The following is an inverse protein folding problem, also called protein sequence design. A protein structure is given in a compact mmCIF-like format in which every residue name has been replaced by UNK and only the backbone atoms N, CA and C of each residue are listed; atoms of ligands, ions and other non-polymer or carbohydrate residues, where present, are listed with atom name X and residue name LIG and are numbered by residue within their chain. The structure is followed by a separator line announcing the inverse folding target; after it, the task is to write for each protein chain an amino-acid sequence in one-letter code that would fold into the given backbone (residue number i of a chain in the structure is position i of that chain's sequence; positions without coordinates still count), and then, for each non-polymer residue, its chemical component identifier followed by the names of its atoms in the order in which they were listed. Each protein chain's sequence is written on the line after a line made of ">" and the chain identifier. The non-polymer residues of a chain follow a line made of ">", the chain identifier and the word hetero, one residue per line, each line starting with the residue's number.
data_IF_871457583298
#
_entry.id   IF_871457583298
#
_cell.length_a   1.000
_cell.length_b   1.000
_cell.length_c   1.000
_cell.angle_alpha   90.00
_cell.angle_beta   90.00
_cell.angle_gamma   90.00
#
_symmetry.space_group_name_H-M   'P 1'
#
loop_
_entity.id
_entity.type
_entity.pdbx_description
1 polymer ?
#
# COMPACT_ATOMS: atom_id res chain seq x y z
N UNK A 1 13.60 10.91 24.45
CA UNK A 1 13.38 9.77 23.20
C UNK A 1 12.56 10.17 21.90
N UNK A 2 12.59 9.63 21.19
CA UNK A 2 12.31 9.90 19.76
C UNK A 2 11.73 8.58 18.85
N UNK A 3 10.70 8.40 18.88
CA UNK A 3 10.50 7.17 18.44
C UNK A 3 9.40 7.34 17.19
N UNK A 4 10.28 6.47 15.80
CA UNK A 4 9.23 6.79 14.63
C UNK A 4 8.90 5.56 14.47
N UNK A 5 7.42 4.86 14.09
CA UNK A 5 6.87 4.19 13.25
C UNK A 5 6.58 4.69 11.97
N UNK A 6 7.68 3.69 10.70
CA UNK A 6 7.97 4.08 8.84
C UNK A 6 7.26 2.14 8.67
N UNK A 7 6.12 1.97 8.95
CA UNK A 7 6.20 0.42 8.44
C UNK A 7 5.53 0.94 6.51
N UNK A 8 4.63 1.79 6.28
CA UNK A 8 4.20 1.84 5.03
C UNK A 8 5.12 1.83 4.02
N UNK A 9 6.46 2.92 4.41
CA UNK A 9 7.15 3.38 3.47
C UNK A 9 8.63 3.26 3.78
N UNK A 10 9.25 2.00 4.30
CA UNK A 10 10.36 0.96 4.64
C UNK A 10 10.78 0.72 3.38
N UNK A 11 10.15 0.48 2.55
CA UNK A 11 10.37 -0.28 1.30
C UNK A 11 11.53 1.17 0.42
N UNK A 12 10.73 2.43 0.67
CA UNK A 12 10.64 3.49 -0.40
C UNK A 12 12.48 4.17 0.60
N UNK A 13 12.30 3.83 1.65
CA UNK A 13 13.41 4.05 2.41
C UNK A 13 14.27 3.48 1.98
N UNK A 14 14.55 2.28 2.14
CA UNK A 14 15.57 1.13 1.79
C UNK A 14 16.22 1.84 0.16
N UNK A 15 15.24 1.66 -0.93
CA UNK A 15 15.72 2.06 -1.26
C UNK A 15 16.45 3.90 -2.14
N UNK A 16 16.86 4.54 -1.12
CA UNK A 16 16.24 5.79 -1.33
C UNK A 16 15.67 6.27 -2.06
N UNK A 17 14.52 6.17 -2.17
CA UNK A 17 13.74 6.96 -2.66
C UNK A 17 12.45 7.78 -1.42
N UNK A 18 12.63 7.91 -0.38
CA UNK A 18 12.06 8.95 0.68
C UNK A 18 13.26 8.43 1.69
N UNK A 19 12.61 10.20 2.48
CA UNK A 19 13.70 10.26 3.32
C UNK A 19 13.62 9.35 4.83
N UNK A 20 14.91 9.10 5.32
CA UNK A 20 15.39 7.93 6.44
C UNK A 20 14.62 8.12 7.83
N UNK A 21 14.21 8.18 8.54
CA UNK A 21 13.89 8.70 9.95
C UNK A 21 15.10 8.36 10.88
N UNK A 22 16.25 7.31 10.41
CA UNK A 22 16.99 7.04 11.39
C UNK A 22 17.89 7.63 11.89
N UNK A 23 18.22 9.20 11.20
CA UNK A 23 19.38 9.97 11.94
C UNK A 23 18.80 11.00 13.05
N UNK A 24 17.55 10.81 13.09
CA UNK A 24 16.12 11.62 13.29
C UNK A 24 15.99 11.03 15.23
N UNK A 25 15.87 9.83 15.10
CA UNK A 25 15.21 8.90 15.81
C UNK A 25 16.02 8.13 16.96
N UNK A 26 15.60 8.02 18.15
CA UNK A 26 16.12 6.60 19.06
C UNK A 26 15.70 5.60 18.60
N UNK A 27 14.68 5.10 18.21
CA UNK A 27 13.98 4.02 17.77
C UNK A 27 12.86 4.28 16.38
N UNK A 28 13.00 3.50 15.58
CA UNK A 28 12.51 3.03 14.54
C UNK A 28 11.76 1.80 14.64
N UNK A 29 10.44 1.84 14.70
CA UNK A 29 9.49 0.62 14.40
C UNK A 29 9.04 0.45 12.43
N UNK A 30 9.14 -0.87 12.00
CA UNK A 30 8.91 -1.38 10.31
C UNK A 30 8.25 -2.66 11.00
N UNK A 31 7.28 -2.61 9.57
CA UNK A 31 7.11 -3.80 9.33
C UNK A 31 7.78 -4.95 7.98
N UNK A 32 7.67 -5.59 7.93
CA UNK A 32 8.65 -6.18 6.66
C UNK A 32 7.79 -6.62 5.65
N UNK A 33 6.60 -6.58 5.75
CA UNK A 33 5.44 -7.68 4.45
C UNK A 33 4.78 -6.03 4.11
N UNK A 34 5.19 -4.96 3.68
CA UNK A 34 4.75 -3.85 2.87
C UNK A 34 5.26 -3.51 1.95
N UNK A 35 5.70 -2.53 2.03
CA UNK A 35 7.00 -2.00 0.60
C UNK A 35 8.11 -2.71 0.26
N UNK A 36 8.96 -3.13 1.80
CA UNK A 36 9.61 -4.22 2.02
C UNK A 36 9.76 -5.49 1.17
N UNK A 37 8.72 -5.69 1.13
CA UNK A 37 8.04 -7.05 0.60
C UNK A 37 8.63 -8.24 1.12
N UNK A 38 8.58 -8.45 2.08
CA UNK A 38 9.19 -9.97 3.10
C UNK A 38 7.83 -10.21 3.65
N UNK A 39 8.39 -11.08 4.75
CA UNK A 39 6.94 -11.77 5.46
C UNK A 39 6.47 -11.16 6.11
N UNK A 40 5.36 -11.55 6.77
CA UNK A 40 4.58 -10.96 7.69
C UNK A 40 5.37 -10.58 9.18
N UNK A 41 5.62 -9.75 9.68
CA UNK A 41 6.63 -9.64 10.56
C UNK A 41 6.70 -8.24 11.01
N UNK A 42 7.34 -7.80 12.06
CA UNK A 42 8.04 -6.48 12.25
C UNK A 42 9.39 -6.39 12.39
N UNK A 43 10.21 -5.22 12.48
CA UNK A 43 11.76 -4.91 12.98
C UNK A 43 11.55 -3.46 13.80
N UNK A 44 12.28 -3.39 14.37
CA UNK A 44 12.83 -2.67 15.42
C UNK A 44 14.43 -2.39 15.38
N UNK A 45 14.58 -0.81 14.80
CA UNK A 45 15.80 -0.55 14.90
C UNK A 45 16.39 0.42 15.96
N UNK A 46 16.68 0.47 16.54
CA UNK A 46 17.61 1.41 17.92
C UNK A 46 19.01 1.89 18.33
N UNK A 47 18.78 2.64 18.94
CA UNK A 47 20.58 3.57 19.15
C UNK A 47 20.93 2.11 20.17
N UNK A 48 22.39 1.87 20.16
CA UNK A 48 22.75 0.73 21.00
C UNK A 48 22.32 1.31 22.53
N UNK A 49 21.92 2.35 23.60
CA UNK A 49 21.72 2.08 24.22
C UNK A 49 20.57 1.61 24.91
N UNK A 50 19.56 1.58 23.56
CA UNK A 50 18.17 1.06 24.22
C UNK A 50 18.61 -0.50 24.18
N UNK A 51 18.78 -1.20 22.99
CA UNK A 51 18.98 -2.44 22.75
C UNK A 51 18.74 -3.22 23.89
N UNK A 52 19.75 -3.30 24.69
CA UNK A 52 18.76 -4.29 26.00
C UNK A 52 17.95 -4.37 26.36
N UNK A 53 17.38 -2.89 26.73
CA UNK A 53 16.00 -2.68 27.27
C UNK A 53 14.81 -3.69 26.07
N UNK A 54 15.04 -3.11 25.04
CA UNK A 54 13.90 -3.32 23.83
C UNK A 54 14.17 -5.33 23.63
N UNK A 55 15.35 -5.60 23.52
CA UNK A 55 15.48 -7.20 24.18
C UNK A 55 14.74 -7.53 25.00
N UNK A 56 14.97 -6.89 25.97
CA UNK A 56 14.16 -7.58 27.35
C UNK A 56 12.78 -7.26 27.13
N UNK A 57 12.10 -6.41 26.64
CA UNK A 57 10.89 -6.08 26.57
C UNK A 57 10.29 -6.94 25.58
N UNK A 58 10.54 -6.92 24.37
CA UNK A 58 10.38 -8.66 23.41
C UNK A 58 10.57 -9.61 23.76
N UNK A 59 11.77 -10.43 24.36
CA UNK A 59 11.79 -11.90 25.15
C UNK A 59 12.48 -11.63 26.56
N UNK A 60 12.16 -12.22 27.70
CA UNK A 60 10.38 -13.05 27.67
C UNK A 60 9.23 -12.25 27.78
N UNK A 61 9.31 -10.56 27.65
CA UNK A 61 8.58 -9.33 28.19
C UNK A 61 7.41 -9.76 27.42
N UNK A 62 7.14 -9.95 26.13
CA UNK A 62 6.11 -9.88 25.37
C UNK A 62 5.60 -11.03 24.24
N UNK A 63 7.06 -11.39 24.11
CA UNK A 63 7.20 -12.89 23.11
C UNK A 63 7.72 -14.27 23.69
N UNK A 64 7.54 -15.22 23.36
CA UNK A 64 8.26 -16.46 23.51
C UNK A 64 9.25 -16.65 22.41
N UNK A 65 9.55 -17.99 21.83
CA UNK A 65 9.90 -18.26 21.20
C UNK A 65 9.69 -17.87 19.82
N UNK A 66 10.75 -17.26 18.59
CA UNK A 66 10.81 -16.84 17.72
C UNK A 66 10.28 -17.90 16.48
N UNK A 67 9.32 -17.49 15.35
CA UNK A 67 9.15 -18.20 14.32
C UNK A 67 10.39 -17.92 13.19
N UNK A 68 11.04 -19.17 13.05
CA UNK A 68 12.00 -18.98 12.44
C UNK A 68 12.62 -19.44 11.38
N UNK A 69 11.39 -19.97 10.86
CA UNK A 69 10.79 -19.53 8.95
C UNK A 69 10.54 -18.36 9.04
N UNK A 70 9.53 -17.55 9.58
CA UNK A 70 9.86 -16.03 9.26
C UNK A 70 11.32 -15.13 9.32
N UNK A 71 11.94 -15.30 10.09
CA UNK A 71 13.52 -14.73 10.30
C UNK A 71 14.35 -15.59 9.44
N UNK A 72 14.12 -16.48 8.99
CA UNK A 72 14.98 -16.43 7.79
C UNK A 72 13.93 -16.24 6.51
N UNK A 73 12.97 -15.82 6.34
CA UNK A 73 12.01 -14.86 5.11
C UNK A 73 12.67 -13.71 4.93
N UNK A 74 12.75 -13.31 6.46
CA UNK A 74 13.23 -12.00 6.18
C UNK A 74 14.71 -11.65 5.92
N UNK A 75 15.80 -12.50 6.18
CA UNK A 75 16.64 -12.57 5.94
C UNK A 75 17.09 -12.72 4.03
N UNK A 76 16.29 -13.35 3.45
CA UNK A 76 15.89 -13.91 1.87
C UNK A 76 15.78 -11.99 1.65
N UNK A 77 14.16 -11.53 2.28
CA UNK A 77 13.57 -10.30 1.75
C UNK A 77 14.72 -9.21 1.59
N UNK A 78 15.74 -9.33 2.80
CA UNK A 78 16.31 -8.23 3.31
C UNK A 78 17.99 -8.12 1.93
N UNK A 79 18.30 -9.46 2.03
CA UNK A 79 19.38 -9.83 0.67
C UNK A 79 18.26 -9.03 -0.55
N UNK A 80 17.48 -9.60 -0.88
CA UNK A 80 16.90 -8.99 -2.18
C UNK A 80 16.54 -7.19 -2.00
N UNK A 81 16.28 -6.72 -1.08
CA UNK A 81 16.02 -5.17 -0.65
C UNK A 81 17.61 -4.22 -0.68
N UNK A 82 18.59 -4.99 -0.39
CA UNK A 82 19.79 -4.75 -0.98
C UNK A 82 20.93 -4.72 -2.63
N UNK A 83 19.73 -5.35 -3.80
CA UNK A 83 20.21 -5.59 -4.89
C UNK A 83 19.22 -4.39 -5.45
N UNK A 84 20.04 -4.41 -6.74
CA UNK A 84 20.03 -2.90 -7.72
C UNK A 84 18.58 -3.29 -7.76
N UNK A 85 17.91 -4.49 -8.22
CA UNK A 85 16.20 -4.73 -8.73
C UNK A 85 15.56 -3.97 -7.76
N UNK A 86 15.72 -4.22 -6.91
CA UNK A 86 14.88 -3.54 -5.74
C UNK A 86 14.35 -2.30 -5.21
N UNK A 87 15.59 -0.94 -6.24
CA UNK A 87 15.43 0.03 -6.47
C UNK A 87 14.68 0.45 -7.61
N UNK A 88 14.56 -0.25 -9.01
CA UNK A 88 13.70 -0.05 -10.15
C UNK A 88 12.18 -0.75 -9.49
N UNK A 89 12.15 -1.82 -8.85
CA UNK A 89 10.77 -2.31 -7.85
C UNK A 89 10.33 -0.97 -6.98
N UNK A 90 10.87 -0.18 -6.68
CA UNK A 90 10.68 1.12 -5.50
C UNK A 90 10.44 2.22 -6.48
N UNK A 91 11.30 2.18 -7.20
CA UNK A 91 10.48 3.91 -8.39
C UNK A 91 9.53 3.31 -9.20
N UNK A 92 9.22 2.04 -9.54
CA UNK A 92 8.19 1.76 -10.07
C UNK A 92 7.03 1.99 -9.27
N UNK A 93 6.83 1.67 -8.23
CA UNK A 93 5.64 1.57 -7.18
C UNK A 93 5.64 3.26 -7.01
N UNK A 94 6.38 3.91 -7.05
CA UNK A 94 5.62 5.28 -7.15
C UNK A 94 5.01 6.21 -8.55
N UNK A 95 6.12 5.71 -9.29
CA UNK A 95 5.32 5.84 -11.20
C UNK A 95 3.89 5.28 -10.98
N UNK A 96 3.85 4.29 -10.64
CA UNK A 96 2.66 3.48 -10.74
C UNK A 96 1.15 4.48 -9.86
N UNK A 97 1.73 4.67 -8.30
CA UNK A 97 0.84 5.63 -7.99
C UNK A 97 1.13 7.08 -8.38
N UNK A 98 1.86 7.55 -8.75
CA UNK A 98 1.83 9.03 -9.94
C UNK A 98 0.44 8.55 -10.83
N UNK A 99 0.44 7.82 -12.09
CA UNK A 99 0.02 7.53 -12.93
C UNK A 99 -1.53 7.19 -12.66
N UNK A 100 -1.65 6.43 -11.30
CA UNK A 100 -2.89 6.00 -10.81
C UNK A 100 -3.72 7.51 -10.19
N UNK A 101 -3.07 8.06 -9.59
CA UNK A 101 -3.60 9.58 -8.98
C UNK A 101 -4.04 10.38 -10.12
N UNK A 102 -3.25 10.30 -10.97
CA UNK A 102 -3.39 11.25 -12.33
C UNK A 102 -4.72 10.98 -13.51
N UNK A 103 -5.40 9.40 -13.07
CA UNK A 103 -6.30 8.76 -13.85
C UNK A 103 -7.36 8.99 -13.14
N UNK A 104 -7.42 8.93 -11.40
CA UNK A 104 -8.42 9.33 -10.83
C UNK A 104 -8.88 11.11 -10.66
N UNK A 105 -7.69 12.06 -10.92
CA UNK A 105 -8.32 12.93 -11.05
C UNK A 105 -8.40 13.42 -12.34
N UNK A 106 -8.63 13.08 -13.42
CA UNK A 106 -9.12 13.25 -15.11
C UNK A 106 -10.26 12.61 -14.72
N UNK A 107 -10.72 11.09 -13.54
CA UNK A 107 -11.87 10.68 -13.28
C UNK A 107 -13.30 11.69 -12.86
N UNK A 108 -12.47 12.88 -12.27
CA UNK A 108 -13.07 14.06 -11.66
C UNK A 108 -13.20 13.73 -9.66
N UNK A 109 -11.77 13.15 -9.61
CA UNK A 109 -11.99 12.65 -8.20
C UNK A 109 -10.90 13.56 -7.21
N UNK A 110 -11.39 14.03 -6.16
CA UNK A 110 -10.34 14.57 -4.95
C UNK A 110 -9.64 13.85 -4.47
N UNK A 111 -8.19 14.37 -4.63
CA UNK A 111 -7.18 13.48 -4.01
C UNK A 111 -6.45 14.29 -2.93
N UNK A 112 -6.14 13.75 -2.20
CA UNK A 112 -5.78 14.38 -0.48
C UNK A 112 -4.44 14.56 -1.40
N UNK A 113 -3.96 16.00 -1.16
CA UNK A 113 -2.70 16.68 -1.15
C UNK A 113 -2.89 17.13 -2.67
N UNK A 114 -3.83 17.15 -3.82
CA UNK A 114 -3.46 16.97 -5.09
C UNK A 114 -2.73 15.85 -5.60
N UNK A 115 -2.50 14.65 -4.98
CA UNK A 115 -1.38 13.78 -5.90
C UNK A 115 -1.15 12.99 -4.55
N UNK A 116 -0.43 12.29 -5.03
CA UNK A 116 1.26 11.38 -4.40
C UNK A 116 2.39 11.64 -4.75
N UNK A 117 3.74 11.43 -4.04
CA UNK A 117 5.00 11.09 -4.18
C UNK A 117 5.59 9.86 -3.46
N UNK A 118 4.53 8.96 -3.16
CA UNK A 118 4.77 7.71 -2.48
C UNK A 118 4.00 6.24 -2.88
N UNK A 119 3.69 5.43 -2.41
CA UNK A 119 2.82 4.44 -2.93
C UNK A 119 1.08 4.54 -2.94
N UNK A 120 1.18 5.52 -1.93
CA UNK A 120 -0.83 5.33 -1.34
C UNK A 120 -1.01 6.70 -2.27
N UNK A 121 -2.32 6.52 -2.34
CA UNK A 121 -3.34 7.79 -2.50
C UNK A 121 -4.40 7.37 -1.79
N UNK A 122 -4.69 8.87 -1.08
CA UNK A 122 -6.00 9.28 -0.51
C UNK A 122 -7.06 10.21 -1.19
N UNK A 123 -7.78 9.39 -1.19
CA UNK A 123 -8.98 9.52 -2.20
C UNK A 123 -10.20 10.15 -1.36
N UNK A 124 -10.62 11.47 -1.20
CA UNK A 124 -12.05 12.15 -0.85
C UNK A 124 -13.11 12.11 -1.64
N UNK A 125 -14.16 10.93 -1.21
CA UNK A 125 -15.07 10.70 -2.54
C UNK A 125 -16.57 11.41 -2.38
N UNK A 126 -16.19 12.53 -1.07
CA UNK A 126 -17.78 13.12 -0.90
C UNK A 126 -18.12 14.04 -2.26
N UNK A 127 -17.49 14.29 -3.61
CA UNK A 127 -17.56 15.01 -4.33
C UNK A 127 -18.31 14.30 -5.39
N UNK A 128 -18.18 12.59 -5.20
CA UNK A 128 -19.23 11.70 -5.95
C UNK A 128 -20.26 11.71 -4.90
N UNK A 129 -20.94 11.85 -4.08
CA UNK A 129 -21.58 11.77 -3.37
C UNK A 129 -21.95 10.56 -2.61
N UNK A 130 -20.50 9.74 -2.21
CA UNK A 130 -20.26 8.47 -1.83
C UNK A 130 -19.86 8.77 -0.30
N UNK A 131 -20.05 7.47 0.36
CA UNK A 131 -19.01 7.48 1.54
C UNK A 131 -17.52 6.15 1.27
N UNK A 132 -16.95 6.44 2.17
CA UNK A 132 -15.81 5.03 2.44
C UNK A 132 -16.20 4.12 2.16
N UNK A 133 -17.54 3.39 2.72
CA UNK A 133 -17.78 2.71 3.20
C UNK A 133 -18.70 2.06 2.20
N UNK A 134 -18.87 3.17 1.24
CA UNK A 134 -20.01 2.73 -0.02
C UNK A 134 -18.70 2.32 -1.44
N UNK A 135 -17.77 3.36 -1.46
CA UNK A 135 -16.88 3.10 -2.26
C UNK A 135 -16.28 1.83 -2.29
N UNK A 136 -15.71 1.64 -0.59
CA UNK A 136 -14.88 0.01 -0.38
C UNK A 136 -16.05 -0.78 -1.15
N UNK A 137 -17.50 -0.74 -1.21
CA UNK A 137 -18.26 -2.02 -1.43
C UNK A 137 -18.47 -2.31 -2.91
N UNK A 138 -18.72 -0.69 -3.42
CA UNK A 138 -18.53 -0.77 -4.84
C UNK A 138 -17.36 -1.25 -5.73
N UNK A 139 -16.21 -1.30 -5.34
CA UNK A 139 -15.42 -1.56 -5.91
C UNK A 139 -14.88 -2.91 -5.63
N UNK A 140 -14.97 -3.55 -4.20
CA UNK A 140 -14.88 -5.01 -3.88
C UNK A 140 -15.87 -5.78 -4.96
N UNK A 141 -16.96 -5.43 -5.53
CA UNK A 141 -17.78 -5.95 -6.34
C UNK A 141 -16.57 -5.99 -7.93
N UNK A 142 -16.16 -5.42 -8.08
CA UNK A 142 -15.38 -5.70 -9.32
C UNK A 142 -13.92 -5.81 -9.12
N UNK A 143 -13.72 -6.10 -8.04
CA UNK A 143 -12.66 -6.93 -7.36
C UNK A 143 -11.06 -6.14 -7.02
N UNK A 144 -11.64 -5.26 -7.03
CA UNK A 144 -10.34 -3.97 -6.41
C UNK A 144 -10.75 -3.55 -5.34
N UNK A 145 -9.69 -4.20 -4.05
CA UNK A 145 -9.69 -4.10 -2.77
C UNK A 145 -8.84 -2.80 -2.31
N UNK A 146 -9.39 -2.06 -2.21
CA UNK A 146 -9.29 -0.60 -1.18
C UNK A 146 -9.59 -0.92 0.14
N UNK A 147 -9.36 0.71 1.10
CA UNK A 147 -9.69 0.56 2.23
C UNK A 147 -10.08 1.53 2.81
N UNK A 148 -11.46 1.46 2.97
CA UNK A 148 -12.19 3.33 3.84
C UNK A 148 -11.17 4.13 4.67
N UNK A 149 -11.12 5.00 4.54
CA UNK A 149 -10.43 6.01 5.28
C UNK A 149 -10.84 7.45 5.79
N UNK A 150 -10.43 7.72 6.46
CA UNK A 150 -10.59 9.23 6.98
C UNK A 150 -10.12 9.78 6.55
N UNK A 151 -10.63 10.95 5.23
CA UNK A 151 -9.93 12.42 5.10
C UNK A 151 -9.70 13.70 5.99
N UNK A 152 -9.24 14.41 5.66
CA UNK A 152 -9.01 15.89 6.64
C UNK A 152 -10.42 16.51 6.60
N UNK A 153 -10.58 17.16 7.79
CA UNK A 153 -11.95 17.70 7.73
C UNK A 153 -12.80 16.33 8.34
N UNK A 154 -12.75 15.22 8.50
CA UNK A 154 -14.06 14.17 8.65
C UNK A 154 -15.33 14.77 9.12
N UNK A 155 -16.48 14.02 8.11
CA UNK A 155 -17.81 14.31 9.01
C UNK A 155 -18.18 12.87 9.43
N UNK A 156 -18.13 11.98 9.03
CA UNK A 156 -18.46 10.74 9.01
C UNK A 156 -18.01 9.66 10.27
N UNK A 157 -18.39 8.89 10.75
CA UNK A 157 -18.06 8.38 11.96
C UNK A 157 -16.57 7.30 11.21
N UNK A 158 -15.97 6.97 12.13
CA UNK A 158 -14.62 6.40 11.84
C UNK A 158 -14.92 4.53 11.06
N UNK A 159 -16.20 4.09 11.19
CA UNK A 159 -16.91 2.94 10.55
C UNK A 159 -17.45 3.35 9.12
N UNK A 160 -17.39 4.59 8.84
CA UNK A 160 -17.93 4.35 7.65
C UNK A 160 -17.02 5.88 6.40
N UNK A 161 -16.28 6.53 7.34
CA UNK A 161 -15.66 7.31 6.62
C UNK A 161 -15.76 8.17 5.61
N UNK A 162 -15.16 9.27 4.86
CA UNK A 162 -15.36 10.18 3.54
C UNK A 162 -14.54 9.42 2.33
N UNK A 163 -13.29 8.63 2.73
CA UNK A 163 -12.31 8.63 1.72
C UNK A 163 -12.01 7.01 1.48
N UNK A 164 -11.30 7.08 0.62
CA UNK A 164 -10.57 5.07 0.17
C UNK A 164 -9.02 5.76 0.15
N UNK A 165 -8.44 5.27 0.56
CA UNK A 165 -6.59 4.59 0.28
C UNK A 165 -6.66 3.45 -0.29
N UNK A 166 -6.00 3.65 -1.41
CA UNK A 166 -5.20 2.79 -2.48
C UNK A 166 -4.01 2.96 -2.27
N UNK A 167 -3.30 1.77 -2.79
CA UNK A 167 -1.39 1.36 -2.57
C UNK A 167 -1.11 0.53 -4.13
N UNK A 168 -0.23 0.83 -4.30
CA UNK A 168 0.31 -0.13 -5.85
C UNK A 168 1.25 -0.95 -5.86
N UNK A 169 2.11 -0.91 -4.55
CA UNK A 169 2.92 -2.22 -4.15
C UNK A 169 2.92 -3.51 -4.73
N UNK A 170 1.40 -3.95 -4.71
CA UNK A 170 1.48 -4.98 -4.66
C UNK A 170 0.86 -5.42 -6.02
N UNK A 171 0.41 -4.52 -6.59
CA UNK A 171 0.17 -4.64 -8.39
C UNK A 171 2.09 -4.48 -9.07
N UNK A 172 2.61 -3.74 -8.18
CA UNK A 172 4.10 -3.67 -8.92
C UNK A 172 4.71 -4.74 -8.74
N UNK A 173 4.52 -5.68 -7.57
CA UNK A 173 4.93 -6.86 -7.42
C UNK A 173 4.65 -8.23 -8.34
N UNK A 174 3.28 -7.97 -8.86
CA UNK A 174 2.28 -8.43 -10.14
C UNK A 174 3.28 -8.15 -11.56
N UNK A 175 4.22 -7.11 -11.70
CA UNK A 175 4.97 -6.77 -12.95
C UNK A 175 3.71 -5.72 -13.81
N UNK A 176 2.77 -5.00 -13.27
CA UNK A 176 2.10 -4.22 -13.78
C UNK A 176 2.78 -2.79 -13.76
N UNK A 177 2.64 -1.89 -14.92
CA UNK A 177 3.22 -1.04 -14.81
C UNK A 177 2.26 0.44 -14.96
N UNK A 178 2.28 1.35 -15.44
CA UNK A 178 1.60 2.97 -16.08
C UNK A 178 0.23 2.31 -16.96
N UNK A 179 0.59 1.19 -17.71
CA UNK A 179 -0.57 1.21 -18.70
C UNK A 179 -1.64 0.59 -17.83
N UNK A 180 -0.93 -0.69 -17.33
CA UNK A 180 -2.60 -0.97 -15.78
C UNK A 180 -3.07 -0.37 -14.67
N UNK A 181 -2.27 0.82 -14.74
CA UNK A 181 -2.65 2.02 -13.55
C UNK A 181 -3.51 3.19 -14.52
N UNK A 182 -3.63 2.59 -15.84
CA UNK A 182 -4.76 3.92 -16.28
C UNK A 182 -5.92 3.18 -16.56
N UNK A 183 -5.60 1.65 -16.84
CA UNK A 183 -6.56 0.81 -17.21
C UNK A 183 -7.38 0.58 -15.55
N UNK A 184 -6.81 0.67 -14.72
CA UNK A 184 -7.28 0.33 -13.07
C UNK A 184 -8.08 1.98 -12.93
N UNK A 185 -7.39 2.81 -12.88
CA UNK A 185 -7.80 4.20 -12.76
C UNK A 185 -9.35 4.43 -13.38
N UNK A 186 -9.57 4.10 -14.76
CA UNK A 186 -10.72 3.94 -15.47
C UNK A 186 -11.31 3.45 -15.07
N UNK A 187 -11.39 1.40 -14.88
CA UNK A 187 -12.08 1.10 -14.18
C UNK A 187 -12.80 1.62 -12.53
N UNK A 188 -12.28 2.34 -11.84
CA UNK A 188 -12.15 2.78 -10.76
C UNK A 188 -13.31 4.01 -10.86
N UNK A 189 -13.26 4.93 -11.60
CA UNK A 189 -13.80 6.00 -12.26
C UNK A 189 -15.59 5.43 -12.48
N UNK A 190 -15.47 4.66 -13.92
CA UNK A 190 -16.96 3.95 -13.92
C UNK A 190 -17.52 3.62 -13.16
N UNK A 191 -16.93 2.71 -12.39
CA UNK A 191 -17.82 1.73 -11.32
C UNK A 191 -18.46 2.94 -10.27
N UNK A 192 -17.55 3.94 -9.52
CA UNK A 192 -18.18 4.89 -8.62
C UNK A 192 -18.75 6.12 -9.33
N UNK A 193 -18.55 6.08 -10.37
CA UNK A 193 -19.52 7.15 -11.44
C UNK A 193 -21.22 6.49 -11.25
N UNK A 194 -21.35 5.48 -11.69
CA UNK A 194 -22.61 4.47 -11.75
C UNK A 194 -22.57 2.90 -10.98
N UNK A 195 -22.32 3.32 -9.87
CA UNK A 195 -22.16 1.75 -9.13
C UNK A 195 -23.61 0.90 -8.73
N UNK A 196 -24.19 1.07 -9.74
CA UNK A 196 -25.94 0.38 -9.61
C UNK A 196 -26.27 -0.23 -10.87
N UNK A 197 -24.96 0.71 -11.98
CA UNK A 197 -26.14 0.25 -13.42
C UNK A 197 -24.94 -1.30 -13.75
N UNK A 198 -25.73 -2.16 -13.42
CA UNK A 198 -25.29 -3.86 -14.02
C UNK A 198 -24.18 -3.84 -14.79
N UNK A 199 -25.12 -3.22 -16.11
CA UNK A 199 -24.02 -3.55 -17.37
C UNK A 199 -22.37 -2.97 -17.11
N UNK A 200 -22.39 -1.95 -16.67
CA UNK A 200 -21.19 -0.97 -16.17
C UNK A 200 -20.40 -1.66 -15.09
N UNK A 201 -20.98 -2.51 -14.15
CA UNK A 201 -20.32 -3.18 -13.29
C UNK A 201 -19.73 -4.61 -13.97
N UNK A 202 -20.99 -5.12 -14.99
CA UNK A 202 -20.11 -6.26 -15.40
C UNK A 202 -18.78 -5.93 -16.64
N UNK A 203 -19.04 -4.64 -17.37
CA UNK A 203 -17.75 -4.58 -17.98
C UNK A 203 -16.33 -4.38 -17.17
N UNK A 204 -16.68 -3.81 -16.43
CA UNK A 204 -16.21 -3.65 -15.00
C UNK A 204 -15.26 -4.63 -14.38
N UNK A 205 -15.65 -5.63 -14.51
CA UNK A 205 -15.47 -7.26 -13.89
C UNK A 205 -14.75 -7.74 -14.82
N UNK A 206 -15.10 -7.79 -16.52
CA UNK A 206 -14.27 -8.34 -17.68
C UNK A 206 -13.45 -7.94 -17.52
N UNK A 207 -13.10 -6.45 -17.67
CA UNK A 207 -11.59 -5.77 -17.78
C UNK A 207 -10.84 -6.26 -16.51
N UNK A 208 -10.99 -6.63 -15.65
CA UNK A 208 -10.16 -6.79 -14.12
C UNK A 208 -9.93 -8.72 -14.29
N UNK A 209 -11.07 -8.99 -14.71
CA UNK A 209 -11.21 -10.29 -14.82
C UNK A 209 -9.85 -10.99 -16.12
N UNK A 210 -9.71 -9.80 -17.22
CA UNK A 210 -8.89 -9.79 -18.27
C UNK A 210 -7.14 -9.50 -17.92
N UNK A 211 -7.01 -8.39 -16.96
CA UNK A 211 -5.96 -7.78 -16.99
C UNK A 211 -5.66 -9.03 -15.43
N UNK A 212 -5.77 -9.65 -14.62
CA UNK A 212 -5.71 -10.80 -13.36
C UNK A 212 -5.28 -12.01 -14.48
N UNK A 213 -5.48 -12.62 -15.82
CA UNK A 213 -5.11 -13.10 -16.26
C UNK A 213 -3.82 -13.10 -16.63
N UNK A 214 -3.47 -11.80 -17.20
CA UNK A 214 -2.44 -11.49 -18.06
C UNK A 214 -1.07 -11.31 -16.63
N UNK A 215 -1.73 -10.91 -15.17
CA UNK A 215 -0.65 -10.64 -14.56
C UNK A 215 -0.74 -11.55 -13.28
N UNK A 216 -0.74 -12.84 -13.19
CA UNK A 216 -1.31 -14.55 -12.60
C UNK A 216 -0.22 -13.42 -11.22
N UNK A 217 -0.84 -14.62 -9.78
CA UNK A 217 0.01 -14.55 -8.47
C UNK A 217 1.09 -16.04 -8.82
N UNK A 218 1.51 -15.83 -8.02
CA UNK A 218 2.66 -17.51 -8.23
C UNK A 218 2.87 -18.05 -9.60
N UNK A 219 3.40 -17.36 -10.26
CA UNK A 219 3.08 -17.77 -11.36
C UNK A 219 4.73 -19.01 -11.83
N UNK A 220 5.56 -18.63 -10.78
CA UNK A 220 6.60 -19.13 -10.69
C UNK A 220 6.86 -20.20 -9.72
N UNK A 221 5.56 -20.50 -9.10
CA UNK A 221 5.83 -21.57 -8.02
C UNK A 221 4.75 -22.76 -8.75
N UNK A 222 5.08 -24.08 -8.74
CA UNK A 222 4.85 -25.25 -9.26
C UNK A 222 4.45 -26.33 -7.79
#
# INVERSE_FOLDING_TARGET
>A
MCIRDRAHISGLVAAGLHPSPIPYADVVTTTTHKTLRGPRGGLILCKEKYAKAIDKAIFPGMQGGPLMHVIAAKAVALKEALQPSFKVYAAQIIKNSQTLAEELIKGGFNLVSGGTDNHLILVDVRNKHLTGKAAEKVLDTVHITVNKNTVPNETESPFVTSGIRIGTAALTSRGMKEEQMRLIGGVMTDALNDPENKAVIASCNERIAALCRQFPLYSDVE
#
